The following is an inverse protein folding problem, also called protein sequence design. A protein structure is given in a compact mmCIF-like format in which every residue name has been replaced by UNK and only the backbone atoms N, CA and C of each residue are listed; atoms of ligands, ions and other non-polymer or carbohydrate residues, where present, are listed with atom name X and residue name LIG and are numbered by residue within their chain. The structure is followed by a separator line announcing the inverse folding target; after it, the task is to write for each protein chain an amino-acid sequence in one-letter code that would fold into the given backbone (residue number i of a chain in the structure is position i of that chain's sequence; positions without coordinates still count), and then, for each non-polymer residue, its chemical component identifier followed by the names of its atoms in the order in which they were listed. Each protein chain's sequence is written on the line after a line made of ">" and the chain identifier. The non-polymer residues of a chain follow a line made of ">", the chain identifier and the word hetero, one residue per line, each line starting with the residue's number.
data_IF_608559486523
#
_entry.id   IF_608559486523
#
_cell.length_a   1.000
_cell.length_b   1.000
_cell.length_c   1.000
_cell.angle_alpha   90.00
_cell.angle_beta   90.00
_cell.angle_gamma   90.00
#
_symmetry.space_group_name_H-M   'P 1'
#
loop_
_entity.id
_entity.type
_entity.pdbx_description
1 polymer ?
#
# COMPACT_ATOMS: atom_id res chain seq x y z
N UNK A 1 -80.14 -2.96 26.55
CA UNK A 1 -78.91 -1.45 27.19
C UNK A 1 -79.88 -0.80 27.38
N UNK A 2 -80.06 -0.17 28.71
CA UNK A 2 -80.67 1.18 29.07
C UNK A 2 -80.12 2.59 28.64
N UNK A 3 -80.55 2.99 27.61
CA UNK A 3 -80.29 4.01 27.54
C UNK A 3 -80.32 5.32 27.74
N UNK A 4 -81.24 5.34 29.11
CA UNK A 4 -81.52 6.11 29.74
C UNK A 4 -80.57 7.04 30.97
N UNK A 5 -79.33 5.84 31.14
CA UNK A 5 -78.36 6.38 31.98
C UNK A 5 -76.90 7.09 31.13
N UNK A 6 -77.29 7.38 29.68
CA UNK A 6 -75.87 7.79 29.09
C UNK A 6 -76.00 10.04 29.27
N UNK A 7 -75.20 9.68 29.73
CA UNK A 7 -74.82 11.35 29.90
C UNK A 7 -74.45 12.30 28.61
N UNK A 8 -75.71 12.68 28.11
CA UNK A 8 -75.76 13.33 26.51
C UNK A 8 -74.67 14.42 26.29
N UNK A 9 -74.59 15.13 27.55
CA UNK A 9 -74.15 16.26 27.69
C UNK A 9 -72.50 16.44 27.09
N UNK A 10 -72.40 15.15 28.10
CA UNK A 10 -70.71 15.08 28.02
C UNK A 10 -70.07 14.26 26.93
N UNK A 11 -71.03 13.21 25.94
CA UNK A 11 -70.78 12.94 24.84
C UNK A 11 -70.74 13.57 24.18
N UNK A 12 -71.55 14.94 24.18
CA UNK A 12 -71.69 16.05 22.79
C UNK A 12 -70.61 17.37 23.19
N UNK A 13 -70.14 17.12 24.28
CA UNK A 13 -69.28 17.77 24.60
C UNK A 13 -67.55 17.10 23.81
N UNK A 14 -67.51 15.90 23.91
CA UNK A 14 -66.51 15.45 23.10
C UNK A 14 -66.26 14.83 22.11
N UNK A 15 -67.54 15.13 21.60
CA UNK A 15 -68.04 14.86 19.94
C UNK A 15 -66.93 16.43 19.00
N UNK A 16 -67.78 17.61 20.03
CA UNK A 16 -67.33 18.80 19.59
C UNK A 16 -65.66 18.74 19.70
N UNK A 17 -65.02 18.50 20.44
CA UNK A 17 -63.83 18.44 20.92
C UNK A 17 -62.92 17.52 19.95
N UNK A 18 -63.44 16.90 19.65
CA UNK A 18 -63.01 15.65 18.05
C UNK A 18 -63.13 16.04 16.73
N UNK A 19 -64.27 17.18 16.69
CA UNK A 19 -64.50 17.63 15.32
C UNK A 19 -63.36 18.60 15.48
N UNK A 20 -62.83 19.33 16.43
CA UNK A 20 -61.83 20.45 16.42
C UNK A 20 -60.73 19.64 16.32
N UNK A 21 -60.44 18.38 16.84
CA UNK A 21 -58.96 17.51 17.08
C UNK A 21 -58.73 17.19 15.27
N UNK A 22 -59.94 16.92 14.63
CA UNK A 22 -59.86 16.27 13.45
C UNK A 22 -59.44 17.62 12.34
N UNK A 23 -60.25 18.64 12.79
CA UNK A 23 -59.69 20.09 11.98
C UNK A 23 -58.43 20.28 11.92
N UNK A 24 -58.25 20.27 13.39
CA UNK A 24 -56.40 21.14 13.48
C UNK A 24 -55.24 19.73 13.01
N UNK A 25 -55.95 18.65 13.03
CA UNK A 25 -55.12 17.49 12.36
C UNK A 25 -55.46 17.73 10.47
N UNK A 26 -56.75 18.09 9.99
CA UNK A 26 -56.67 18.50 8.66
C UNK A 26 -55.20 19.75 8.43
N UNK A 27 -55.26 20.74 9.09
CA UNK A 27 -54.75 22.19 8.90
C UNK A 27 -53.61 21.86 9.17
N UNK A 28 -52.86 20.73 10.18
CA UNK A 28 -51.27 20.49 10.38
C UNK A 28 -51.06 19.40 8.90
N UNK A 29 -51.70 18.90 8.55
CA UNK A 29 -51.61 18.06 7.12
C UNK A 29 -51.66 18.72 6.25
N UNK A 30 -52.37 19.76 5.86
CA UNK A 30 -52.09 21.09 4.87
C UNK A 30 -50.83 21.78 5.02
N UNK A 31 -50.43 22.66 6.30
CA UNK A 31 -49.35 23.04 6.11
C UNK A 31 -48.20 21.91 6.29
N UNK A 32 -47.77 20.90 6.72
CA UNK A 32 -47.08 19.93 6.13
C UNK A 32 -46.96 19.57 4.86
N UNK A 33 -48.05 19.57 3.84
CA UNK A 33 -48.02 19.63 2.67
C UNK A 33 -47.42 20.66 2.28
N UNK A 34 -47.90 22.13 2.62
CA UNK A 34 -47.10 23.01 2.02
C UNK A 34 -45.57 23.43 2.32
N UNK A 35 -45.28 23.19 3.29
CA UNK A 35 -44.31 23.10 3.74
C UNK A 35 -43.29 21.86 2.84
N UNK A 36 -43.44 21.03 2.85
CA UNK A 36 -42.99 19.89 1.53
C UNK A 36 -42.48 20.97 0.23
N UNK A 37 -43.76 21.49 -0.27
CA UNK A 37 -43.91 22.15 -1.65
C UNK A 37 -43.68 23.57 -1.44
N UNK A 38 -42.72 23.97 -0.48
CA UNK A 38 -41.61 25.45 -0.42
C UNK A 38 -40.67 25.27 -1.10
N UNK A 39 -41.14 26.40 -2.35
CA UNK A 39 -39.79 26.80 -2.92
C UNK A 39 -39.46 28.02 -2.64
N UNK A 40 -38.50 28.27 -2.11
CA UNK A 40 -37.90 29.52 -1.36
C UNK A 40 -37.86 30.72 -2.53
N UNK A 41 -36.96 29.82 -3.70
CA UNK A 41 -36.73 30.87 -4.77
C UNK A 41 -38.16 31.42 -5.37
N UNK A 42 -39.08 31.07 -5.67
CA UNK A 42 -40.38 31.56 -5.91
C UNK A 42 -40.53 32.86 -5.04
N UNK A 43 -40.70 32.82 -3.63
CA UNK A 43 -40.99 33.96 -2.43
C UNK A 43 -40.11 34.83 -2.16
N UNK A 44 -38.65 34.68 -2.94
CA UNK A 44 -37.45 35.69 -2.41
C UNK A 44 -38.54 36.97 -3.99
N UNK A 45 -37.72 38.04 -2.82
CA UNK A 45 -37.77 39.60 -3.46
C UNK A 45 -36.98 39.47 -4.93
N UNK A 46 -37.26 39.82 -5.74
CA UNK A 46 -36.50 40.27 -7.02
C UNK A 46 -34.26 40.48 -7.01
N UNK A 47 -34.64 41.52 -6.08
CA UNK A 47 -33.15 41.64 -5.28
C UNK A 47 -32.52 40.48 -4.58
N UNK A 48 -33.06 39.51 -3.75
CA UNK A 48 -32.85 38.63 -3.20
C UNK A 48 -32.32 37.14 -4.05
N UNK A 49 -33.37 36.98 -5.08
CA UNK A 49 -32.64 36.21 -5.88
C UNK A 49 -31.65 36.35 -7.20
N UNK A 50 -31.07 37.88 -7.27
CA UNK A 50 -30.06 38.40 -7.87
C UNK A 50 -28.68 37.65 -7.18
N UNK A 51 -28.90 38.46 -6.05
CA UNK A 51 -27.62 37.72 -4.87
C UNK A 51 -27.86 36.37 -4.92
N UNK A 52 -28.81 35.71 -4.69
CA UNK A 52 -28.78 33.77 -4.38
C UNK A 52 -27.84 34.00 -5.81
N UNK A 53 -28.32 33.79 -6.80
CA UNK A 53 -27.76 33.57 -8.04
C UNK A 53 -26.30 34.06 -8.32
N UNK A 54 -25.75 34.83 -7.83
CA UNK A 54 -24.70 35.29 -7.81
C UNK A 54 -23.75 34.59 -7.15
N UNK A 55 -24.53 34.35 -5.48
CA UNK A 55 -23.84 33.58 -4.89
C UNK A 55 -23.80 31.98 -5.18
N UNK A 56 -24.56 31.42 -6.09
CA UNK A 56 -24.26 30.15 -6.57
C UNK A 56 -23.16 30.10 -7.93
N UNK A 57 -23.46 31.16 -8.61
CA UNK A 57 -22.04 31.16 -9.81
C UNK A 57 -21.12 31.55 -8.59
N UNK A 58 -20.59 31.90 -7.84
CA UNK A 58 -19.32 32.58 -7.16
C UNK A 58 -18.92 31.26 -6.27
N UNK A 59 -19.90 30.03 -6.21
CA UNK A 59 -19.76 28.80 -5.59
C UNK A 59 -19.18 27.88 -6.11
N UNK A 60 -19.99 28.02 -7.63
CA UNK A 60 -19.69 26.90 -8.60
C UNK A 60 -18.58 27.36 -8.91
N UNK A 61 -17.64 28.60 -9.39
CA UNK A 61 -16.68 29.01 -9.64
C UNK A 61 -15.63 28.65 -8.69
N UNK A 62 -15.80 28.34 -7.29
CA UNK A 62 -14.97 28.42 -6.29
C UNK A 62 -14.57 26.63 -6.26
N UNK A 63 -15.57 25.94 -6.06
CA UNK A 63 -16.12 24.50 -6.19
C UNK A 63 -14.84 24.00 -7.63
N UNK A 64 -15.30 24.41 -8.91
CA UNK A 64 -14.47 24.16 -9.99
C UNK A 64 -12.82 24.34 -9.69
N UNK A 65 -12.70 24.97 -8.92
CA UNK A 65 -11.17 25.62 -8.40
C UNK A 65 -10.63 24.73 -7.88
N UNK A 66 -11.02 24.47 -6.68
CA UNK A 66 -10.54 23.33 -5.79
C UNK A 66 -10.43 21.89 -6.53
N UNK A 67 -11.97 21.71 -7.58
CA UNK A 67 -11.59 20.34 -8.24
C UNK A 67 -10.41 20.43 -8.88
N UNK A 68 -9.81 21.28 -9.68
CA UNK A 68 -8.54 21.34 -10.06
C UNK A 68 -8.05 20.94 -9.76
N UNK A 69 -7.22 22.54 -8.86
CA UNK A 69 -6.24 22.45 -7.73
C UNK A 69 -6.30 20.80 -6.82
N UNK A 70 -7.12 20.08 -6.91
CA UNK A 70 -6.75 18.88 -5.72
C UNK A 70 -6.48 17.79 -7.22
N UNK A 71 -7.11 17.91 -8.21
CA UNK A 71 -6.36 17.06 -9.51
C UNK A 71 -4.95 17.35 -9.70
N UNK A 72 -4.37 18.39 -9.52
CA UNK A 72 -3.28 18.79 -10.04
C UNK A 72 -2.36 18.24 -9.03
N UNK A 73 -2.79 18.46 -7.86
CA UNK A 73 -2.12 17.95 -6.64
C UNK A 73 -2.18 16.69 -6.28
N UNK A 74 -3.28 15.63 -6.90
CA UNK A 74 -3.06 14.54 -6.50
C UNK A 74 -1.99 13.78 -7.71
N UNK A 75 -2.05 14.20 -9.44
CA UNK A 75 -1.10 14.18 -10.16
C UNK A 75 0.35 14.43 -9.47
N UNK A 76 0.71 15.46 -9.13
CA UNK A 76 1.97 16.07 -8.62
C UNK A 76 2.30 14.56 -7.33
N UNK A 77 1.64 14.82 -6.64
CA UNK A 77 1.74 13.99 -5.02
C UNK A 77 2.54 12.50 -6.16
N UNK A 78 1.32 11.84 -6.82
CA UNK A 78 1.33 10.78 -7.63
C UNK A 78 2.90 10.72 -8.13
N UNK A 79 3.67 11.20 -8.87
CA UNK A 79 4.69 12.18 -9.86
C UNK A 79 5.74 11.72 -8.45
N UNK A 80 5.72 12.94 -7.20
CA UNK A 80 6.48 12.42 -6.35
C UNK A 80 6.61 11.13 -5.88
N UNK A 81 5.64 9.99 -5.32
CA UNK A 81 5.86 9.17 -5.05
C UNK A 81 6.64 8.11 -5.42
N UNK A 82 5.87 7.95 -7.20
CA UNK A 82 6.44 7.25 -8.03
C UNK A 82 7.97 7.56 -8.05
N UNK A 83 8.46 8.63 -8.50
CA UNK A 83 10.15 9.24 -8.26
C UNK A 83 10.79 8.65 -6.79
N UNK A 84 10.49 8.67 -5.93
CA UNK A 84 10.45 8.14 -4.51
C UNK A 84 10.66 6.47 -4.41
N UNK A 85 9.88 6.04 -4.93
CA UNK A 85 9.49 4.64 -4.98
C UNK A 85 10.73 3.80 -5.98
N UNK A 86 10.89 4.89 -7.34
CA UNK A 86 11.86 4.52 -8.08
C UNK A 86 13.55 4.99 -7.74
N UNK A 87 13.92 5.84 -7.07
CA UNK A 87 14.99 6.06 -6.63
C UNK A 87 15.18 4.82 -5.22
N UNK A 88 14.26 4.91 -4.14
CA UNK A 88 14.31 4.04 -3.31
C UNK A 88 15.17 2.51 -3.77
N UNK A 89 14.24 1.52 -4.89
CA UNK A 89 14.44 0.86 -5.41
C UNK A 89 15.84 1.03 -5.95
N UNK A 90 16.21 1.49 -7.10
CA UNK A 90 17.64 1.78 -7.42
C UNK A 90 18.70 1.85 -5.76
N UNK A 91 18.69 2.38 -5.11
CA UNK A 91 19.30 2.46 -4.38
C UNK A 91 19.57 1.09 -3.42
N UNK A 92 18.19 0.16 -3.86
CA UNK A 92 18.48 -0.85 -2.60
C UNK A 92 19.46 -2.05 -4.06
N UNK A 93 18.75 -1.85 -5.15
CA UNK A 93 19.91 -2.42 -5.89
C UNK A 93 21.37 -2.30 -5.78
N UNK A 94 21.90 -1.37 -5.89
CA UNK A 94 23.00 -0.52 -5.74
C UNK A 94 23.56 -1.08 -4.66
N UNK A 95 22.49 -0.74 -3.36
CA UNK A 95 23.32 -1.56 -2.23
C UNK A 95 23.96 -2.85 -2.37
N UNK A 96 22.60 -3.66 -2.95
CA UNK A 96 22.53 -5.43 -2.93
C UNK A 96 23.93 -5.72 -3.92
N UNK A 97 24.34 -4.51 -4.97
CA UNK A 97 25.19 -5.21 -6.39
C UNK A 97 26.69 -4.65 -5.07
N UNK A 98 26.84 -3.45 -4.58
CA UNK A 98 27.99 -3.07 -3.96
C UNK A 98 28.18 -4.49 -2.87
N UNK A 99 26.65 -5.05 -1.85
CA UNK A 99 27.10 -5.78 -0.92
C UNK A 99 27.92 -7.33 -1.38
N UNK A 100 27.44 -7.47 -2.83
CA UNK A 100 27.49 -8.28 -3.72
C UNK A 100 29.10 -8.71 -4.03
N UNK A 101 29.57 -7.70 -4.89
CA UNK A 101 31.10 -7.31 -4.91
C UNK A 101 32.01 -7.33 -3.58
N UNK A 102 31.72 -6.65 -2.90
CA UNK A 102 32.27 -6.66 -1.37
C UNK A 102 32.58 -8.60 -1.07
N UNK A 103 31.55 -9.24 -0.94
CA UNK A 103 31.15 -10.50 -0.55
C UNK A 103 32.04 -11.13 -1.44
N UNK A 104 32.37 -11.05 -3.00
CA UNK A 104 33.28 -11.66 -4.11
C UNK A 104 34.33 -11.31 -3.92
N UNK A 105 34.98 -9.97 -3.18
CA UNK A 105 36.06 -9.51 -3.10
C UNK A 105 36.44 -10.51 -1.70
N UNK A 106 35.66 -10.64 -0.73
CA UNK A 106 36.31 -11.32 1.14
C UNK A 106 36.35 -12.46 0.20
N UNK A 107 35.51 -13.51 -0.59
CA UNK A 107 36.28 -15.01 -0.89
C UNK A 107 37.10 -14.61 -1.67
N UNK A 108 37.34 -13.61 -2.85
CA UNK A 108 38.97 -14.01 -3.73
C UNK A 108 39.84 -13.51 -2.64
N UNK A 109 39.83 -12.40 -1.62
CA UNK A 109 40.93 -12.40 -0.84
C UNK A 109 41.08 -13.73 -0.05
N UNK A 110 40.02 -14.83 0.38
CA UNK A 110 40.27 -15.63 1.71
C UNK A 110 40.50 -17.31 0.53
N UNK A 111 40.44 -16.96 -0.66
CA UNK A 111 41.15 -18.13 -1.20
C UNK A 111 42.57 -17.83 -1.97
N UNK A 112 42.69 -16.43 -2.10
CA UNK A 112 44.22 -16.21 -2.61
C UNK A 112 45.33 -16.55 -1.34
N UNK A 113 44.66 -16.16 -0.27
CA UNK A 113 45.23 -15.72 1.39
C UNK A 113 45.78 -17.54 1.52
N UNK A 114 44.62 -18.17 1.91
CA UNK A 114 44.53 -19.64 1.76
C UNK A 114 45.53 -20.65 0.42
N UNK A 115 45.83 -20.21 -0.58
CA UNK A 115 46.57 -20.89 -1.32
C UNK A 115 48.11 -19.98 -1.00
N UNK A 116 47.95 -18.89 -0.83
CA UNK A 116 49.77 -18.65 -0.46
C UNK A 116 49.67 -19.13 0.75
N UNK A 117 49.17 -19.85 1.73
CA UNK A 117 49.53 -19.99 3.29
C UNK A 117 49.65 -21.78 2.77
N UNK A 118 49.34 -22.29 1.85
CA UNK A 118 49.85 -23.78 1.27
C UNK A 118 51.29 -23.58 0.68
N UNK A 119 51.06 -22.90 -0.14
CA UNK A 119 52.56 -22.14 -0.86
C UNK A 119 54.08 -21.79 0.03
N UNK A 120 53.52 -21.64 1.07
CA UNK A 120 54.50 -21.11 2.10
C UNK A 120 54.74 -22.46 2.82
N UNK A 121 53.55 -22.94 3.59
CA UNK A 121 53.87 -24.29 4.19
C UNK A 121 54.46 -25.61 3.62
N UNK A 122 54.21 -25.53 2.25
CA UNK A 122 54.91 -26.41 0.79
C UNK A 122 56.45 -26.13 1.10
N UNK A 123 56.99 -24.82 0.55
CA UNK A 123 57.87 -24.50 0.58
C UNK A 123 58.75 -24.99 1.33
N UNK A 124 58.36 -24.57 2.85
CA UNK A 124 58.67 -24.49 4.49
C UNK A 124 59.04 -26.31 4.61
N UNK A 125 58.29 -26.82 4.81
CA UNK A 125 58.07 -28.48 4.44
C UNK A 125 59.22 -29.01 3.41
N UNK A 126 59.28 -28.32 2.47
CA UNK A 126 60.77 -29.20 1.09
C UNK A 126 61.55 -28.30 1.62
N UNK A 127 61.97 -27.10 2.41
CA UNK A 127 63.28 -27.06 2.72
C UNK A 127 63.91 -27.72 3.98
N UNK A 128 62.63 -28.74 4.77
CA UNK A 128 63.25 -29.26 5.91
C UNK A 128 63.83 -31.17 5.49
N UNK A 129 63.58 -30.91 4.59
CA UNK A 129 63.63 -32.49 3.67
C UNK A 129 65.10 -32.79 2.81
N UNK A 130 65.84 -31.63 2.60
CA UNK A 130 66.93 -31.99 1.72
C UNK A 130 68.11 -32.43 2.84
N UNK A 131 67.88 -32.29 4.11
CA UNK A 131 69.24 -32.74 4.76
C UNK A 131 69.17 -34.20 5.45
N UNK A 132 70.00 -35.37 5.36
CA UNK A 132 69.69 -36.30 5.75
C UNK A 132 68.73 -37.25 5.02
N UNK A 133 69.73 -38.47 3.79
CA UNK A 133 69.88 -39.40 3.88
C UNK A 133 70.97 -39.83 2.54
N UNK A 134 71.63 -40.26 2.92
CA UNK A 134 72.77 -41.22 2.05
C UNK A 134 71.70 -42.43 2.33
N UNK A 135 71.82 -43.24 1.10
CA UNK A 135 71.14 -44.62 0.95
C UNK A 135 71.67 -45.78 0.32
N UNK A 136 72.19 -46.77 0.09
CA UNK A 136 72.85 -47.29 -0.94
C UNK A 136 71.92 -47.66 -1.86
N UNK A 137 73.30 -47.97 -3.09
CA UNK A 137 72.21 -49.04 -4.25
C UNK A 137 71.93 -50.21 -3.64
N UNK A 138 70.48 -50.40 -4.46
CA UNK A 138 70.14 -51.49 -4.32
C UNK A 138 69.09 -51.45 -5.66
N UNK A 139 69.54 -52.43 -6.98
CA UNK A 139 68.69 -53.01 -8.00
C UNK A 139 67.12 -53.10 -7.77
N UNK A 140 66.84 -52.78 -9.84
CA UNK A 140 66.10 -52.96 -10.38
C UNK A 140 64.77 -53.91 -9.44
N UNK A 141 64.00 -53.54 -9.43
CA UNK A 141 62.60 -54.88 -10.20
C UNK A 141 61.68 -54.01 -10.99
N UNK A 142 61.27 -54.32 -12.49
CA UNK A 142 60.18 -54.08 -13.02
C UNK A 142 58.90 -54.53 -12.54
N UNK A 143 58.13 -54.10 -12.60
CA UNK A 143 56.49 -54.86 -12.48
C UNK A 143 55.65 -53.82 -13.12
N UNK A 144 54.63 -54.08 -14.13
CA UNK A 144 53.92 -53.19 -14.55
C UNK A 144 52.28 -53.39 -14.42
N UNK A 145 51.78 -52.18 -14.68
CA UNK A 145 50.15 -52.08 -15.03
C UNK A 145 49.19 -52.05 -13.60
N UNK A 146 48.39 -51.06 -13.95
CA UNK A 146 47.03 -51.28 -14.30
C UNK A 146 46.43 -49.59 -14.47
N UNK A 147 46.30 -49.01 -14.98
CA UNK A 147 45.18 -47.79 -15.41
C UNK A 147 43.59 -48.37 -15.65
N UNK A 148 43.20 -47.82 -14.50
CA UNK A 148 41.57 -47.93 -14.67
C UNK A 148 40.61 -46.47 -15.03
N UNK A 149 40.70 -46.08 -16.18
CA UNK A 149 39.61 -45.28 -16.73
C UNK A 149 38.54 -45.63 -15.81
N UNK A 150 38.29 -44.34 -15.50
CA UNK A 150 36.40 -44.23 -15.25
C UNK A 150 35.82 -42.61 -15.50
N UNK A 151 35.10 -42.69 -16.68
CA UNK A 151 34.47 -42.10 -17.31
C UNK A 151 33.06 -41.50 -16.33
N UNK A 152 33.46 -40.00 -16.15
CA UNK A 152 32.12 -39.12 -15.62
C UNK A 152 31.63 -39.07 -16.79
N UNK A 153 29.84 -39.98 -16.58
CA UNK A 153 28.06 -39.64 -17.23
C UNK A 153 27.94 -38.39 -16.97
N UNK A 154 28.20 -37.59 -17.64
CA UNK A 154 27.16 -36.15 -17.61
C UNK A 154 25.86 -36.96 -17.65
N UNK A 155 25.06 -36.46 -16.64
CA UNK A 155 23.63 -36.59 -16.58
C UNK A 155 22.65 -35.01 -17.26
N UNK A 156 22.05 -35.17 -18.59
CA UNK A 156 20.95 -33.83 -18.52
C UNK A 156 20.04 -34.02 -17.96
#
# INVERSE_FOLDING_TARGET
>A
MDLSSLNWEKIKKEALRLSDFEAIKKELQNLTKEIQTFDIHQHLSPSAKKRVKEFEKAYGKLLGKINRAQREFDREFNKALTQLKKTRLEAEKHVKKVRKKAQDHKNKLKKATSNLKKRVTKKTVAKKKKTTTKKKATKKATTRKKTTKKTTRKKA
#
